data_IF_691643165553
#
_entry.id   IF_691643165553
#
_cell.length_a   1.000
_cell.length_b   1.000
_cell.length_c   1.000
_cell.angle_alpha   90.00
_cell.angle_beta   90.00
_cell.angle_gamma   90.00
#
_symmetry.space_group_name_H-M   'P 1'
#
loop_
_entity.id
_entity.type
_entity.pdbx_description
1 polymer ?
#
# COMPACT_ATOMS: atom_id res chain seq x y z
N UNK A 1 -2.67 -29.42 -48.37
CA UNK A 1 -2.89 -29.78 -47.56
C UNK A 1 -4.72 -30.41 -47.58
N UNK A 2 -5.10 -32.07 -47.49
CA UNK A 2 -6.57 -31.70 -47.27
C UNK A 2 -6.64 -32.60 -46.01
N UNK A 3 -7.43 -31.96 -44.70
CA UNK A 3 -7.27 -32.60 -43.77
C UNK A 3 -9.13 -33.16 -44.01
N UNK A 4 -9.55 -34.57 -43.98
CA UNK A 4 -10.42 -35.07 -43.87
C UNK A 4 -10.89 -35.79 -42.63
N UNK A 5 -11.96 -35.22 -41.65
CA UNK A 5 -12.61 -35.02 -40.46
C UNK A 5 -14.13 -35.77 -40.43
N UNK A 6 -14.37 -36.56 -39.74
CA UNK A 6 -15.78 -37.13 -39.89
C UNK A 6 -16.51 -36.30 -38.89
N UNK A 7 -17.64 -35.98 -39.07
CA UNK A 7 -18.75 -35.54 -38.52
C UNK A 7 -19.09 -35.82 -37.33
N UNK A 8 -19.29 -35.56 -35.88
CA UNK A 8 -19.81 -35.93 -34.79
C UNK A 8 -18.67 -37.18 -34.29
N UNK A 9 -17.31 -36.85 -34.22
CA UNK A 9 -16.55 -37.81 -34.32
C UNK A 9 -15.71 -36.86 -33.30
N UNK A 10 -14.73 -38.19 -32.52
CA UNK A 10 -13.01 -37.06 -31.71
C UNK A 10 -12.56 -36.13 -32.39
N UNK A 11 -12.27 -36.50 -33.61
CA UNK A 11 -11.29 -36.15 -34.77
C UNK A 11 -12.17 -34.81 -34.62
N UNK A 12 -13.62 -34.36 -34.85
CA UNK A 12 -13.91 -33.22 -35.51
C UNK A 12 -13.55 -32.36 -33.87
N UNK A 13 -13.68 -32.35 -32.90
CA UNK A 13 -13.66 -32.11 -31.46
C UNK A 13 -11.89 -31.71 -31.64
N UNK A 14 -10.96 -32.40 -31.84
CA UNK A 14 -9.70 -32.20 -31.59
C UNK A 14 -9.51 -31.15 -32.87
N UNK A 15 -10.00 -31.01 -34.21
CA UNK A 15 -9.64 -30.43 -35.13
C UNK A 15 -10.45 -28.93 -34.82
N UNK A 16 -11.58 -28.71 -34.05
CA UNK A 16 -11.75 -27.48 -33.37
C UNK A 16 -11.38 -26.87 -32.68
N UNK A 17 -10.68 -27.75 -31.67
CA UNK A 17 -9.29 -27.00 -30.50
C UNK A 17 -8.38 -26.67 -31.37
N UNK A 18 -7.81 -27.41 -32.25
CA UNK A 18 -6.81 -26.45 -33.23
C UNK A 18 -6.70 -25.72 -34.01
N UNK A 19 -7.88 -25.45 -34.42
CA UNK A 19 -8.32 -24.13 -35.32
C UNK A 19 -8.57 -22.99 -34.52
N UNK A 20 -9.40 -23.19 -33.24
CA UNK A 20 -9.54 -22.47 -32.04
C UNK A 20 -8.10 -22.01 -31.49
N UNK A 21 -7.26 -22.94 -31.39
CA UNK A 21 -5.71 -21.92 -31.18
C UNK A 21 -4.96 -21.98 -32.10
N UNK A 22 -5.11 -22.02 -33.34
CA UNK A 22 -4.24 -21.50 -34.24
C UNK A 22 -4.86 -19.93 -34.64
N UNK A 23 -6.14 -19.32 -34.71
CA UNK A 23 -6.92 -18.54 -34.21
C UNK A 23 -6.28 -17.39 -33.35
N UNK A 24 -6.04 -18.06 -31.98
CA UNK A 24 -5.88 -17.30 -31.49
C UNK A 24 -4.72 -16.85 -31.61
N UNK A 25 -3.53 -17.62 -31.89
CA UNK A 25 -1.70 -17.54 -32.17
C UNK A 25 -2.00 -16.60 -33.42
N UNK A 26 -2.90 -16.77 -34.13
CA UNK A 26 -2.81 -16.05 -35.55
C UNK A 26 -3.12 -14.24 -35.09
N UNK A 27 -4.03 -13.90 -33.96
CA UNK A 27 -4.64 -12.95 -33.70
C UNK A 27 -3.37 -12.25 -32.98
N UNK A 28 -3.01 -13.00 -31.70
CA UNK A 28 -1.41 -12.99 -31.08
C UNK A 28 -0.55 -12.52 -31.75
N UNK A 29 0.07 -12.92 -32.77
CA UNK A 29 0.79 -12.90 -33.93
C UNK A 29 0.60 -11.66 -34.81
N UNK A 30 -0.61 -11.37 -35.15
CA UNK A 30 -1.20 -9.98 -35.65
C UNK A 30 -1.49 -8.35 -34.95
N UNK A 31 -1.10 -8.87 -33.41
CA UNK A 31 -1.22 -7.54 -32.69
C UNK A 31 -2.35 -6.74 -32.77
N UNK A 32 -3.42 -8.06 -33.20
CA UNK A 32 -5.28 -7.09 -33.45
C UNK A 32 -5.91 -7.71 -32.43
N UNK A 33 -5.40 -8.22 -31.18
CA UNK A 33 -5.58 -8.68 -29.93
C UNK A 33 -6.25 -7.17 -29.37
N UNK A 34 -7.28 -6.57 -29.28
CA UNK A 34 -8.02 -5.64 -28.85
C UNK A 34 -8.33 -5.98 -27.30
N UNK A 35 -8.64 -6.97 -26.84
CA UNK A 35 -9.29 -7.33 -25.52
C UNK A 35 -8.15 -8.17 -24.42
N UNK A 36 -7.84 -6.99 -23.32
CA UNK A 36 -7.02 -6.97 -22.37
C UNK A 36 -7.35 -8.96 -21.55
N UNK A 37 -8.25 -9.63 -21.88
CA UNK A 37 -8.29 -10.75 -21.70
C UNK A 37 -8.97 -11.90 -22.86
N UNK A 38 -8.21 -12.20 -23.26
CA UNK A 38 -8.72 -13.64 -24.06
C UNK A 38 -8.85 -14.33 -22.79
N UNK A 39 -10.49 -15.04 -22.99
CA UNK A 39 -10.33 -16.63 -23.04
C UNK A 39 -9.67 -17.47 -23.44
N UNK A 40 -8.47 -17.76 -22.19
CA UNK A 40 -7.32 -18.60 -22.59
C UNK A 40 -8.43 -19.87 -22.33
N UNK A 41 -8.69 -20.78 -23.74
CA UNK A 41 -8.92 -21.98 -23.56
C UNK A 41 -7.75 -22.80 -23.10
N UNK A 42 -8.14 -22.47 -21.77
CA UNK A 42 -8.05 -23.67 -20.66
C UNK A 42 -7.94 -25.35 -21.38
N UNK A 43 -6.67 -25.58 -21.53
CA UNK A 43 -6.06 -27.25 -21.53
C UNK A 43 -7.41 -27.88 -20.94
N UNK A 44 -8.66 -27.73 -21.47
CA UNK A 44 -9.87 -28.76 -20.92
C UNK A 44 -9.14 -29.93 -21.30
N UNK A 45 -8.35 -31.09 -20.56
CA UNK A 45 -8.32 -32.51 -20.82
C UNK A 45 -9.40 -32.79 -20.75
N UNK A 46 -9.88 -33.38 -22.07
CA UNK A 46 -11.03 -34.08 -21.70
C UNK A 46 -11.21 -35.08 -21.34
N UNK A 47 -12.17 -35.35 -19.93
CA UNK A 47 -11.70 -36.43 -19.00
C UNK A 47 -13.00 -37.62 -19.90
N UNK A 48 -12.81 -38.91 -19.15
CA UNK A 48 -13.15 -39.54 -20.15
C UNK A 48 -14.81 -39.54 -20.38
N UNK A 49 -15.10 -39.12 -19.77
CA UNK A 49 -17.08 -38.80 -20.08
C UNK A 49 -17.40 -37.87 -20.70
N UNK A 50 -16.14 -37.46 -21.02
CA UNK A 50 -16.49 -35.90 -21.92
C UNK A 50 -15.99 -36.81 -23.61
N UNK A 51 -15.08 -37.54 -23.62
CA UNK A 51 -14.88 -38.41 -24.87
C UNK A 51 -16.02 -39.44 -25.09
N UNK A 52 -16.32 -40.10 -24.25
CA UNK A 52 -17.80 -41.16 -24.03
C UNK A 52 -19.09 -40.55 -24.52
N UNK A 53 -19.15 -39.15 -24.18
CA UNK A 53 -20.65 -38.06 -24.87
C UNK A 53 -20.26 -37.76 -26.37
N UNK A 54 -18.78 -37.48 -26.82
CA UNK A 54 -18.56 -37.05 -28.31
C UNK A 54 -19.24 -38.44 -28.90
N UNK A 55 -18.21 -40.10 -28.29
CA UNK A 55 -18.63 -41.18 -28.98
C UNK A 55 -19.66 -41.71 -29.11
N UNK A 56 -20.40 -41.31 -27.93
CA UNK A 56 -22.16 -41.63 -27.92
C UNK A 56 -23.08 -40.99 -29.14
N UNK A 57 -22.79 -39.30 -29.27
CA UNK A 57 -23.96 -38.90 -29.62
C UNK A 57 -24.99 -38.54 -28.74
N UNK A 58 -24.41 -38.49 -27.47
CA UNK A 58 -26.23 -38.44 -26.46
C UNK A 58 -25.28 -36.59 -25.95
N UNK A 59 -26.21 -36.15 -26.66
CA UNK A 59 -26.56 -34.20 -26.48
C UNK A 59 -26.86 -34.31 -25.22
N UNK A 60 -27.54 -35.05 -23.83
CA UNK A 60 -27.69 -34.58 -22.84
C UNK A 60 -26.38 -34.90 -21.78
N UNK A 61 -25.35 -35.68 -22.64
CA UNK A 61 -24.26 -35.72 -21.51
C UNK A 61 -23.43 -34.50 -21.62
N UNK A 62 -23.15 -34.00 -22.68
CA UNK A 62 -22.71 -32.45 -23.37
C UNK A 62 -23.55 -31.12 -22.60
N UNK A 63 -24.50 -31.16 -22.91
CA UNK A 63 -25.13 -30.46 -21.65
C UNK A 63 -24.57 -30.51 -20.08
N UNK A 64 -24.74 -31.74 -19.84
CA UNK A 64 -24.29 -32.00 -18.08
C UNK A 64 -22.92 -31.44 -18.16
N UNK A 65 -22.37 -31.75 -19.12
CA UNK A 65 -20.46 -30.85 -19.02
C UNK A 65 -20.43 -29.66 -18.84
N UNK A 66 -21.20 -28.84 -19.79
CA UNK A 66 -21.23 -27.59 -19.80
C UNK A 66 -21.75 -26.90 -18.24
N UNK A 67 -23.28 -27.52 -18.14
CA UNK A 67 -23.40 -26.95 -16.54
C UNK A 67 -22.64 -27.52 -15.64
N UNK A 68 -21.72 -28.63 -15.62
CA UNK A 68 -20.98 -28.63 -14.41
C UNK A 68 -19.46 -28.00 -14.53
N UNK A 69 -18.93 -27.73 -15.47
CA UNK A 69 -18.30 -26.38 -15.74
C UNK A 69 -18.44 -25.14 -15.49
N UNK A 70 -20.01 -24.69 -16.14
CA UNK A 70 -20.67 -23.71 -15.07
C UNK A 70 -20.78 -23.07 -13.67
N UNK A 71 -21.18 -24.72 -13.21
CA UNK A 71 -21.35 -24.54 -11.64
C UNK A 71 -19.68 -24.27 -11.10
N UNK A 72 -18.68 -25.14 -11.64
CA UNK A 72 -17.26 -24.86 -11.00
C UNK A 72 -17.59 -23.53 -10.78
N UNK A 73 -17.11 -22.82 -12.20
CA UNK A 73 -16.58 -21.17 -12.05
C UNK A 73 -17.82 -20.56 -11.07
N UNK A 74 -18.94 -21.04 -10.90
CA UNK A 74 -19.39 -20.21 -10.38
C UNK A 74 -19.25 -20.49 -8.96
N UNK A 75 -18.87 -20.92 -8.43
CA UNK A 75 -18.50 -21.71 -7.08
C UNK A 75 -16.79 -21.10 -6.91
N UNK A 76 -15.62 -20.91 -7.95
CA UNK A 76 -14.88 -20.16 -7.86
C UNK A 76 -14.78 -18.74 -7.70
N UNK A 77 -15.96 -18.12 -8.48
CA UNK A 77 -16.12 -16.80 -8.06
C UNK A 77 -17.19 -16.77 -6.77
N UNK A 78 -17.96 -17.37 -5.96
CA UNK A 78 -18.39 -17.58 -4.72
C UNK A 78 -17.17 -17.03 -3.75
N UNK A 79 -16.83 -18.31 -3.95
CA UNK A 79 -15.47 -18.57 -2.58
C UNK A 79 -14.71 -16.86 -3.36
N UNK A 80 -14.57 -16.31 -4.40
CA UNK A 80 -13.47 -15.04 -4.48
C UNK A 80 -14.20 -13.99 -3.72
N UNK A 81 -15.83 -14.54 -4.13
CA UNK A 81 -16.99 -13.21 -3.28
C UNK A 81 -16.49 -13.36 -1.68
N UNK A 82 -16.51 -14.25 -1.15
CA UNK A 82 -16.34 -14.45 0.44
C UNK A 82 -15.53 -14.46 0.59
N UNK A 83 -13.77 -14.47 0.06
CA UNK A 83 -12.82 -13.96 0.60
C UNK A 83 -12.25 -12.74 0.51
N UNK A 84 -13.32 -11.78 -0.60
CA UNK A 84 -13.24 -10.67 -0.66
C UNK A 84 -13.89 -10.04 0.69
N UNK A 85 -15.13 -10.32 0.77
CA UNK A 85 -15.63 -9.81 2.10
C UNK A 85 -14.82 -9.95 3.24
N UNK A 86 -14.13 -11.23 3.52
CA UNK A 86 -13.45 -11.11 4.91
C UNK A 86 -12.06 -10.03 4.78
N UNK A 87 -11.51 -9.97 3.25
CA UNK A 87 -10.70 -8.76 3.77
C UNK A 87 -11.10 -7.46 3.68
N UNK A 88 -12.32 -7.00 3.17
CA UNK A 88 -13.01 -5.80 3.82
C UNK A 88 -13.08 -5.77 5.25
N UNK A 89 -12.90 -7.03 6.30
CA UNK A 89 -13.25 -6.69 7.74
C UNK A 89 -11.74 -6.74 8.17
N UNK A 90 -10.89 -7.13 7.65
CA UNK A 90 -9.47 -5.99 7.92
C UNK A 90 -9.15 -5.01 7.54
N UNK A 91 -9.92 -4.28 6.54
CA UNK A 91 -9.53 -3.25 5.97
C UNK A 91 -10.75 -2.10 6.75
N UNK A 92 -11.75 -2.39 7.45
CA UNK A 92 -12.39 -1.52 8.21
C UNK A 92 -11.94 -1.53 9.61
N UNK A 93 -11.74 -2.85 10.44
CA UNK A 93 -10.86 -2.77 11.18
C UNK A 93 -9.28 -1.95 11.49
N UNK A 94 -8.79 -1.74 9.99
CA UNK A 94 -7.41 -1.37 9.80
C UNK A 94 -8.08 0.73 10.13
N UNK A 95 -8.58 0.68 9.30
CA UNK A 95 -9.30 2.20 9.15
C UNK A 95 -9.79 2.58 10.82
N UNK A 96 -10.51 2.18 11.25
CA UNK A 96 -10.93 2.40 12.71
C UNK A 96 -9.69 2.55 13.79
N UNK A 97 -8.78 1.90 13.67
CA UNK A 97 -7.52 1.91 14.32
C UNK A 97 -7.26 3.08 13.93
N UNK A 98 -6.73 3.44 12.49
CA UNK A 98 -6.18 4.27 11.91
C UNK A 98 -6.53 5.55 12.32
N UNK A 99 -7.95 5.86 12.34
CA UNK A 99 -8.67 6.99 12.72
C UNK A 99 -8.41 7.56 14.10
N UNK A 100 -8.90 6.52 14.83
CA UNK A 100 -8.44 6.77 16.30
C UNK A 100 -7.03 6.82 16.56
N UNK A 101 -6.35 6.32 16.15
CA UNK A 101 -4.57 6.79 16.27
C UNK A 101 -4.65 8.39 15.93
N UNK A 102 -5.23 8.78 14.26
CA UNK A 102 -4.71 10.25 14.10
C UNK A 102 -5.46 10.96 14.42
N UNK A 103 -6.73 10.67 15.08
CA UNK A 103 -7.45 11.62 15.59
C UNK A 103 -6.61 12.22 17.40
N UNK A 104 -6.02 11.41 18.00
CA UNK A 104 -5.21 11.67 19.56
C UNK A 104 -3.76 12.19 18.37
N UNK A 105 -3.30 11.73 17.88
CA UNK A 105 -2.25 12.65 17.55
C UNK A 105 -2.32 13.97 16.77
N UNK A 106 -3.48 13.88 16.09
CA UNK A 106 -3.99 16.10 15.83
C UNK A 106 -4.08 16.80 16.83
N UNK A 107 -4.99 16.60 18.35
CA UNK A 107 -5.11 16.90 19.72
C UNK A 107 -3.30 17.29 19.94
N UNK A 108 -2.56 16.16 20.09
CA UNK A 108 -0.95 16.24 20.66
C UNK A 108 -0.36 17.12 19.83
N UNK A 109 -0.75 16.93 18.04
CA UNK A 109 0.06 18.16 17.59
C UNK A 109 -0.60 19.11 17.60
N UNK A 110 -1.87 19.79 17.72
CA UNK A 110 -2.36 21.19 18.28
C UNK A 110 -2.17 21.64 19.44
N UNK A 111 -1.92 20.62 20.58
CA UNK A 111 -0.92 21.08 21.72
C UNK A 111 0.49 21.47 21.74
N UNK A 112 0.98 20.66 21.01
CA UNK A 112 2.31 21.09 20.41
C UNK A 112 2.34 22.37 19.90
N UNK A 113 1.54 22.93 18.86
CA UNK A 113 1.69 23.98 17.96
C UNK A 113 1.10 25.04 18.73
N UNK A 114 0.47 25.14 20.24
CA UNK A 114 -0.21 25.70 20.87
C UNK A 114 0.91 26.18 21.65
N UNK A 115 1.49 25.83 22.49
CA UNK A 115 3.19 25.16 23.47
C UNK A 115 4.22 26.13 22.40
N UNK A 116 4.62 26.10 21.16
CA UNK A 116 5.32 26.52 20.11
C UNK A 116 5.02 27.65 19.77
N UNK A 117 3.64 28.26 19.53
CA UNK A 117 3.33 29.34 19.59
C UNK A 117 3.82 30.51 20.93
N UNK A 118 3.81 29.77 22.14
CA UNK A 118 4.09 30.71 23.52
C UNK A 118 5.59 31.11 23.65
N UNK A 119 6.39 29.65 22.94
CA UNK A 119 7.76 29.97 22.98
C UNK A 119 8.75 30.36 21.37
N UNK A 120 8.22 31.02 20.90
CA UNK A 120 8.89 31.38 19.78
C UNK A 120 9.79 32.10 20.12
N UNK A 121 11.27 32.28 19.58
CA UNK A 121 12.48 32.79 19.82
C UNK A 121 11.88 34.25 19.31
N UNK A 122 12.49 35.52 19.52
CA UNK A 122 12.21 36.47 19.07
C UNK A 122 13.52 36.76 17.96
N UNK A 123 14.10 37.39 16.79
CA UNK A 123 14.85 36.94 15.77
C UNK A 123 15.95 37.23 16.16
N UNK A 124 16.13 37.87 17.21
CA UNK A 124 17.60 38.10 17.66
C UNK A 124 17.70 37.55 18.86
N UNK A 125 17.07 36.73 19.37
CA UNK A 125 17.35 35.86 20.39
C UNK A 125 17.38 34.37 20.58
N UNK A 126 18.30 34.29 19.68
CA UNK A 126 18.62 32.45 18.93
C UNK A 126 19.37 31.72 19.94
N UNK A 127 18.48 30.99 20.71
CA UNK A 127 19.09 30.26 21.90
C UNK A 127 18.54 28.18 21.64
N UNK A 128 19.81 27.75 21.61
CA UNK A 128 19.47 26.08 21.73
C UNK A 128 20.63 25.37 22.33
N UNK A 129 20.07 24.43 23.51
CA UNK A 129 21.36 23.57 24.16
C UNK A 129 21.48 22.44 23.72
N UNK A 130 22.48 21.75 23.18
CA UNK A 130 23.30 21.11 22.22
C UNK A 130 24.56 20.74 23.17
N UNK A 131 24.31 19.27 23.99
CA UNK A 131 24.83 18.37 24.62
C UNK A 131 25.77 19.35 25.90
N UNK A 132 24.62 20.03 26.61
CA UNK A 132 24.88 20.59 28.16
C UNK A 132 25.23 21.63 27.90
N UNK A 133 25.56 22.27 26.44
CA UNK A 133 26.08 23.82 26.22
C UNK A 133 25.15 24.54 26.10
N UNK A 134 24.93 25.77 25.92
CA UNK A 134 23.93 26.86 25.51
C UNK A 134 24.54 27.43 24.26
N UNK A 135 24.09 27.54 23.01
CA UNK A 135 24.28 28.63 21.94
C UNK A 135 23.30 29.21 21.55
N UNK A 136 24.41 30.35 21.34
CA UNK A 136 23.13 31.93 21.21
C UNK A 136 23.82 32.36 20.08
N UNK A 137 24.41 32.02 18.75
CA UNK A 137 24.78 31.85 17.70
C UNK A 137 24.73 31.04 16.59
N UNK A 138 24.34 31.15 15.39
CA UNK A 138 23.57 29.99 14.35
C UNK A 138 24.74 29.05 14.27
N UNK A 139 26.10 29.50 13.75
CA UNK A 139 27.40 28.86 13.40
C UNK A 139 28.18 27.96 14.56
N UNK A 140 28.56 28.36 15.64
CA UNK A 140 28.51 27.21 17.16
C UNK A 140 27.87 26.40 16.88
N UNK A 141 26.08 26.85 17.08
CA UNK A 141 25.00 26.06 17.16
C UNK A 141 25.02 24.20 16.04
N UNK A 142 25.44 25.03 14.57
CA UNK A 142 25.52 24.35 13.24
C UNK A 142 26.74 23.29 13.66
N UNK A 143 28.35 23.76 13.72
CA UNK A 143 29.24 23.44 14.10
C UNK A 143 29.11 21.79 15.20
N UNK A 144 27.98 22.14 16.73
CA UNK A 144 27.92 21.35 17.25
C UNK A 144 27.03 20.29 17.30
N UNK A 145 25.97 20.46 16.36
CA UNK A 145 25.09 19.33 15.59
C UNK A 145 25.47 18.76 14.79
N UNK A 146 26.38 19.38 13.74
CA UNK A 146 26.64 18.65 13.02
C UNK A 146 28.36 17.56 13.49
N UNK A 147 28.72 18.16 14.84
CA UNK A 147 29.62 17.01 15.27
C UNK A 147 28.66 16.30 16.27
N UNK A 148 27.95 16.27 16.48
CA UNK A 148 26.94 15.61 17.41
C UNK A 148 26.42 14.42 16.59
N UNK A 149 25.97 14.42 15.24
CA UNK A 149 25.72 13.65 14.18
C UNK A 149 26.52 13.20 13.74
N UNK A 150 27.91 13.59 13.57
CA UNK A 150 28.82 12.56 13.16
C UNK A 150 29.05 11.39 14.17
N UNK A 151 29.44 11.85 15.41
CA UNK A 151 29.12 10.89 16.65
C UNK A 151 28.62 10.11 16.49
N UNK A 152 27.35 10.17 16.07
CA UNK A 152 26.21 9.14 16.72
C UNK A 152 25.54 8.50 15.32
N UNK A 153 26.24 8.72 14.20
CA UNK A 153 26.57 8.25 13.12
C UNK A 153 27.42 7.22 13.13
N UNK A 154 28.61 7.35 14.09
CA UNK A 154 29.75 6.56 13.55
C UNK A 154 29.40 5.42 14.75
N UNK A 155 28.47 5.57 15.85
CA UNK A 155 28.37 4.49 16.75
C UNK A 155 27.92 3.54 16.25
N UNK A 156 27.99 2.36 16.55
CA UNK A 156 27.39 0.99 16.12
C UNK A 156 26.36 0.79 16.78
N UNK A 157 25.41 1.54 17.20
CA UNK A 157 24.14 1.56 17.49
C UNK A 157 23.12 0.97 17.17
N UNK A 158 22.31 0.00 17.05
CA UNK A 158 21.13 -0.26 16.76
C UNK A 158 19.73 0.73 17.46
N UNK A 159 20.24 1.91 17.87
CA UNK A 159 19.11 3.02 18.61
C UNK A 159 19.25 3.78 16.94
N UNK A 160 17.91 4.26 16.49
CA UNK A 160 17.49 5.40 15.76
C UNK A 160 17.71 6.56 16.21
N UNK A 161 17.16 6.62 17.29
CA UNK A 161 17.02 8.11 17.85
C UNK A 161 17.88 8.50 18.88
N UNK A 162 18.63 9.72 19.14
CA UNK A 162 19.61 10.23 20.17
C UNK A 162 19.11 11.71 20.26
N UNK A 163 18.68 11.78 22.00
CA UNK A 163 18.58 13.26 22.37
C UNK A 163 19.85 13.87 22.78
N UNK A 164 19.98 15.12 22.18
CA UNK A 164 21.31 15.72 22.36
C UNK A 164 21.48 17.35 23.29
N UNK A 165 19.75 17.63 23.42
CA UNK A 165 19.41 19.23 23.80
C UNK A 165 18.43 19.64 23.87
N UNK A 166 17.98 20.64 23.80
CA UNK A 166 16.66 21.30 24.00
C UNK A 166 16.66 22.63 22.75
N UNK A 167 15.66 22.78 21.74
CA UNK A 167 15.48 24.05 21.45
C UNK A 167 13.76 24.26 21.47
N UNK A 168 13.35 25.74 22.04
CA UNK A 168 12.38 26.15 22.52
C UNK A 168 11.62 25.19 23.52
N UNK A 169 12.12 24.70 24.03
CA UNK A 169 11.20 23.57 25.13
C UNK A 169 10.56 21.99 24.45
N UNK A 170 11.45 22.36 23.25
CA UNK A 170 11.50 20.99 22.52
C UNK A 170 12.50 19.90 22.87
N UNK A 171 12.53 18.25 23.18
CA UNK A 171 13.45 17.62 23.17
C UNK A 171 14.45 17.94 21.88
N UNK A 172 15.69 17.78 21.68
CA UNK A 172 16.58 18.11 20.40
C UNK A 172 16.90 16.69 20.30
N UNK A 173 17.21 16.27 18.96
CA UNK A 173 17.38 14.67 19.28
C UNK A 173 17.66 14.50 17.71
N UNK A 174 18.72 13.73 17.46
CA UNK A 174 19.17 13.30 16.04
C UNK A 174 18.99 12.00 15.45
N UNK A 175 18.76 11.63 14.39
CA UNK A 175 17.69 10.46 14.02
C UNK A 175 18.54 9.52 13.21
N UNK A 176 18.31 8.36 13.17
CA UNK A 176 19.02 7.32 11.96
C UNK A 176 17.84 7.10 11.18
N UNK A 177 18.12 7.84 10.07
CA UNK A 177 17.13 7.10 8.87
C UNK A 177 17.30 6.04 7.87
N UNK A 178 16.98 4.41 8.44
CA UNK A 178 17.78 3.64 7.02
C UNK A 178 16.67 3.69 5.76
N UNK A 179 17.32 3.75 4.89
CA UNK A 179 16.63 3.54 3.38
C UNK A 179 17.45 2.38 2.37
N UNK A 180 17.11 1.41 2.86
CA UNK A 180 17.30 0.15 2.17
C UNK A 180 19.00 0.27 2.90
N UNK A 181 20.33 0.49 1.97
CA UNK A 181 21.24 0.18 2.21
C UNK A 181 22.26 1.71 3.12
N UNK A 182 21.74 2.33 2.55
CA UNK A 182 21.45 3.65 3.23
C UNK A 182 21.44 4.01 4.00
N UNK A 183 22.02 4.96 5.22
CA UNK A 183 21.42 5.19 6.15
C UNK A 183 21.99 6.84 6.39
N UNK A 184 20.89 8.30 6.47
CA UNK A 184 20.98 9.23 6.68
C UNK A 184 20.70 10.00 7.58
N UNK A 185 21.29 10.89 8.49
CA UNK A 185 20.71 11.71 9.52
C UNK A 185 19.55 12.51 9.29
N UNK A 186 19.01 12.79 10.32
CA UNK A 186 17.73 13.72 10.54
C UNK A 186 18.05 14.40 11.95
N UNK A 187 17.32 15.34 12.26
CA UNK A 187 16.97 16.49 13.16
C UNK A 187 15.33 15.99 13.62
N UNK A 188 15.07 15.55 15.07
CA UNK A 188 13.82 15.78 15.57
C UNK A 188 13.88 16.65 16.56
N UNK A 189 12.90 17.22 16.57
CA UNK A 189 11.73 17.78 17.94
C UNK A 189 10.72 17.57 18.36
N UNK A 190 10.84 17.00 20.02
CA UNK A 190 9.93 15.49 20.46
C UNK A 190 9.41 16.16 21.47
N UNK A 191 8.27 16.42 21.70
CA UNK A 191 7.41 16.87 22.82
C UNK A 191 5.95 15.43 23.29
N UNK A 192 4.91 15.89 22.74
CA UNK A 192 3.69 15.07 22.20
C UNK A 192 4.39 14.19 21.46
N UNK A 193 4.33 14.60 19.93
CA UNK A 193 4.91 14.14 19.09
C UNK A 193 6.22 14.53 18.55
N UNK A 194 6.72 13.58 17.25
CA UNK A 194 7.82 13.47 16.86
C UNK A 194 7.79 14.32 15.57
N UNK A 195 8.46 15.55 15.78
CA UNK A 195 9.01 15.95 14.36
C UNK A 195 10.30 15.73 13.59
N UNK A 196 10.33 15.75 12.33
CA UNK A 196 11.79 15.23 11.93
C UNK A 196 11.92 16.04 10.52
N UNK A 197 13.56 15.85 10.38
CA UNK A 197 13.48 17.28 8.99
C UNK A 197 15.12 15.84 8.56
N UNK A 198 15.36 15.87 6.94
CA UNK A 198 16.59 15.59 6.58
C UNK A 198 17.82 16.81 7.57
N UNK A 199 18.73 16.06 7.93
CA UNK A 199 20.15 16.91 8.33
C UNK A 199 21.35 16.54 7.19
N UNK A 200 22.52 17.39 6.80
CA UNK A 200 23.35 17.34 5.93
C UNK A 200 24.49 17.47 6.68
N UNK A 201 25.02 16.45 6.12
CA UNK A 201 26.39 15.70 7.75
C UNK A 201 27.58 16.76 6.87
N UNK A 202 28.00 17.19 5.52
CA UNK A 202 28.32 18.32 5.38
C UNK A 202 28.27 19.25 5.18
N UNK A 203 27.19 20.18 5.95
CA UNK A 203 26.79 21.46 5.89
C UNK A 203 26.59 21.82 7.56
N UNK A 204 27.00 22.97 8.43
CA UNK A 204 27.07 23.62 9.48
C UNK A 204 26.09 24.38 9.64
N UNK A 205 25.59 25.57 8.87
CA UNK A 205 24.88 26.70 9.19
C UNK A 205 23.34 25.82 8.10
N UNK A 206 23.34 25.15 7.34
CA UNK A 206 21.99 24.98 7.16
C UNK A 206 21.07 23.68 7.77
N UNK A 207 21.53 23.03 8.44
CA UNK A 207 21.38 22.37 9.71
C UNK A 207 20.30 23.28 11.06
N UNK A 208 21.40 24.66 11.11
CA UNK A 208 20.34 25.51 11.96
C UNK A 208 19.05 26.04 11.37
N UNK A 209 19.18 25.94 10.18
CA UNK A 209 17.99 26.61 9.34
C UNK A 209 16.82 25.46 9.24
N UNK A 210 17.05 24.13 8.73
CA UNK A 210 15.89 23.04 9.16
C UNK A 210 15.88 23.17 10.57
N UNK A 211 16.42 23.46 11.87
CA UNK A 211 16.25 23.06 12.73
C UNK A 211 14.73 24.24 13.00
N UNK A 212 15.35 25.52 12.85
CA UNK A 212 14.53 26.54 12.66
C UNK A 212 13.05 26.73 11.68
N UNK A 213 12.94 25.86 10.34
CA UNK A 213 11.78 25.34 9.99
C UNK A 213 11.18 24.73 10.55
N UNK A 214 12.08 24.01 10.57
CA UNK A 214 11.33 22.54 11.33
C UNK A 214 10.63 23.38 12.48
N UNK A 215 10.55 23.58 13.61
CA UNK A 215 9.86 24.44 14.19
C UNK A 215 8.67 25.36 14.15
N UNK A 216 9.27 26.52 13.35
CA UNK A 216 7.89 27.15 12.63
C UNK A 216 6.69 26.90 11.61
N UNK A 217 7.37 26.05 10.75
CA UNK A 217 6.44 25.48 9.33
C UNK A 217 6.32 24.06 9.74
N UNK A 218 7.37 23.07 10.56
CA UNK A 218 7.28 21.64 10.35
C UNK A 218 5.98 21.01 11.48
N UNK A 219 5.64 21.71 11.89
CA UNK A 219 4.98 21.22 13.38
C UNK A 219 3.31 21.35 12.37
N UNK A 220 3.13 22.83 11.45
CA UNK A 220 1.77 22.86 11.08
C UNK A 220 1.36 21.90 9.89
N UNK A 221 2.94 21.40 8.96
CA UNK A 221 2.77 20.14 7.70
C UNK A 221 2.64 19.18 8.16
N UNK A 222 3.37 18.66 9.21
CA UNK A 222 2.77 17.49 10.30
C UNK A 222 1.30 17.08 10.50
N UNK A 223 0.81 18.12 10.87
CA UNK A 223 -1.02 18.43 11.43
C UNK A 223 -1.72 18.46 9.83
N UNK A 224 -0.96 19.24 9.08
CA UNK A 224 -2.16 19.10 7.71
C UNK A 224 -1.86 17.41 7.44
N UNK A 225 -0.75 17.20 7.24
CA UNK A 225 -1.03 15.20 6.97
C UNK A 225 -1.14 14.50 7.18
N UNK A 226 -1.50 14.40 8.28
CA UNK A 226 -2.34 14.23 9.71
C UNK A 226 -3.83 13.91 9.29
N UNK A 227 -4.22 15.55 9.26
CA UNK A 227 -5.34 15.69 8.76
C UNK A 227 -5.92 14.67 7.54
N UNK A 228 -4.80 15.19 6.47
CA UNK A 228 -5.28 14.43 5.04
C UNK A 228 -5.40 13.22 5.10
N UNK A 229 -4.74 12.72 6.07
CA UNK A 229 -4.72 10.71 6.06
C UNK A 229 -5.85 10.87 6.98
N UNK A 230 -6.32 11.17 7.79
CA UNK A 230 -7.33 11.15 8.80
C UNK A 230 -8.69 11.13 7.38
N UNK A 231 -9.06 12.01 6.87
CA UNK A 231 -10.10 12.17 5.62
C UNK A 231 -9.90 11.14 4.76
N UNK A 232 -8.76 10.77 4.17
CA UNK A 232 -8.59 9.67 3.53
C UNK A 232 -9.21 8.35 4.16
N UNK A 233 -8.90 7.52 5.41
CA UNK A 233 -9.22 6.81 6.44
C UNK A 233 -10.57 6.36 6.21
N UNK A 234 -11.39 7.90 6.68
CA UNK A 234 -12.69 8.13 6.93
C UNK A 234 -13.41 7.78 5.57
N UNK A 235 -12.87 8.24 4.47
CA UNK A 235 -13.59 7.90 2.78
C UNK A 235 -13.41 6.01 2.58
N UNK A 236 -11.98 5.88 2.85
CA UNK A 236 -12.00 4.09 2.69
C UNK A 236 -13.03 3.31 3.46
N UNK A 237 -13.12 3.73 5.04
CA UNK A 237 -13.98 3.53 5.93
C UNK A 237 -15.66 3.19 5.50
N UNK A 238 -15.65 4.42 5.09
CA UNK A 238 -16.99 4.21 4.49
C UNK A 238 -17.11 4.20 3.08
N UNK A 239 -16.53 3.81 2.14
CA UNK A 239 -16.94 2.37 1.10
C UNK A 239 -16.36 1.35 1.58
N UNK A 240 -15.72 0.66 2.46
CA UNK A 240 -15.27 -0.54 2.99
C UNK A 240 -16.52 -1.08 3.35
N UNK A 241 -17.34 -0.22 4.40
CA UNK A 241 -18.74 -0.60 4.98
C UNK A 241 -19.67 -0.97 4.04
N UNK A 242 -19.66 0.09 2.74
CA UNK A 242 -20.68 0.14 1.90
C UNK A 242 -20.43 -1.39 0.73
N UNK A 243 -19.16 -1.54 0.68
CA UNK A 243 -19.36 -2.60 0.05
C UNK A 243 -19.32 -3.98 0.70
N UNK A 244 -19.32 -3.93 2.49
CA UNK A 244 -19.41 -5.08 3.18
C UNK A 244 -20.81 -5.63 2.98
N UNK A 245 -21.05 -6.67 2.86
CA UNK A 245 -22.54 -7.20 3.21
C UNK A 245 -23.28 -7.27 2.09
N UNK A 246 -22.48 -7.13 0.58
CA UNK A 246 -22.95 -7.28 -0.52
C UNK A 246 -23.55 -8.66 -1.01
N UNK A 247 -24.22 -9.25 -1.39
CA UNK A 247 -24.69 -10.38 -1.58
C UNK A 247 -24.19 -10.83 -3.05
N UNK A 248 -23.77 -12.20 -2.80
CA UNK A 248 -22.84 -12.64 -4.45
C UNK A 248 -23.48 -12.67 -5.75
N UNK A 249 -23.52 -11.78 -6.42
CA UNK A 249 -24.64 -11.24 -7.59
C UNK A 249 -25.07 -12.48 -8.37
N UNK A 250 -24.53 -13.55 -8.65
CA UNK A 250 -24.73 -14.86 -9.15
C UNK A 250 -25.63 -16.51 -8.23
N UNK A 251 -25.80 -15.66 -7.41
CA UNK A 251 -26.01 -16.80 -5.96
C UNK A 251 -27.58 -17.32 -6.77
N UNK A 252 -28.65 -16.86 -7.71
CA UNK A 252 -29.32 -17.15 -8.24
C UNK A 252 -29.31 -18.36 -8.94
N UNK A 253 -28.27 -18.11 -9.99
CA UNK A 253 -28.03 -18.77 -11.43
C UNK A 253 -26.90 -19.79 -10.20
N UNK A 254 -26.43 -19.95 -9.52
CA UNK A 254 -25.72 -21.27 -9.29
C UNK A 254 -26.73 -22.04 -8.51
N UNK A 255 -27.50 -21.46 -8.37
CA UNK A 255 -28.44 -22.42 -7.36
C UNK A 255 -29.40 -22.82 -8.49
N UNK A 256 -29.61 -22.44 -9.10
CA UNK A 256 -30.59 -23.20 -10.53
C UNK A 256 -29.56 -24.33 -11.32
N UNK A 257 -28.52 -23.61 -11.58
CA UNK A 257 -27.54 -24.46 -12.68
C UNK A 257 -27.49 -25.61 -11.44
N UNK A 258 -27.16 -25.75 -10.02
CA UNK A 258 -26.78 -26.55 -9.24
C UNK A 258 -28.08 -27.40 -8.55
N UNK A 259 -29.27 -27.48 -9.06
CA UNK A 259 -30.00 -28.02 -8.85
C UNK A 259 -30.16 -29.59 -9.79
#
# INVERSE_FOLDING_TARGET
MYNYVTENTFDAYLMNIIVTKQRFISQLMSGSATARSCEDVDEAVLNYSEMQALATGDERIKEKIELDSDVARLRLLESEHYNAQYRLDDTISHCENMIRNYSVNIESAKRDIEFSAAHQPSEDDFRVEIGGKVFTERKPAGEALQKAAIKFMAEASQTSHKPIGTFCGFELAIEKFHNGFNVSAGISLCKELTYNTDMDISGDIGNVTRLENLFSKGLERKLDSMTDKLARMQTDLTEAVAAKGKPFEHAAELAEKSA
#
